data_IF_817482578875
#
_entry.id   IF_817482578875
#
_cell.length_a   1.000
_cell.length_b   1.000
_cell.length_c   1.000
_cell.angle_alpha   90.00
_cell.angle_beta   90.00
_cell.angle_gamma   90.00
#
_symmetry.space_group_name_H-M   'P 1'
#
loop_
_entity.id
_entity.type
_entity.pdbx_description
1 polymer ?
#
# COMPACT_ATOMS: atom_id res chain seq x y z
N UNK A 1 15.00 25.68 30.71
CA UNK A 1 15.04 24.55 28.86
C UNK A 1 14.39 23.70 28.94
N UNK A 2 13.14 23.86 28.77
CA UNK A 2 12.08 22.96 28.32
C UNK A 2 12.28 22.35 27.04
N UNK A 3 12.60 21.27 26.70
CA UNK A 3 12.93 20.10 25.49
C UNK A 3 11.47 19.95 25.27
N UNK A 4 11.05 20.79 24.31
CA UNK A 4 9.61 19.89 23.21
C UNK A 4 9.86 18.53 22.68
N UNK A 5 8.33 18.36 23.51
CA UNK A 5 8.38 17.03 23.14
C UNK A 5 7.72 16.60 21.70
N UNK A 6 8.08 16.10 20.75
CA UNK A 6 7.58 16.32 19.32
C UNK A 6 6.46 14.31 19.73
N UNK A 7 5.73 15.05 18.89
CA UNK A 7 4.55 13.75 18.68
C UNK A 7 4.50 13.70 17.18
N UNK A 8 4.88 12.23 16.78
CA UNK A 8 4.65 11.90 15.85
C UNK A 8 3.17 12.27 14.80
N UNK A 9 3.15 12.50 13.63
CA UNK A 9 1.69 12.83 12.97
C UNK A 9 1.43 11.78 12.88
N UNK A 10 0.64 11.15 12.68
CA UNK A 10 -0.41 10.09 12.22
C UNK A 10 -0.67 10.13 10.22
N UNK A 11 0.00 8.75 9.71
CA UNK A 11 -0.58 9.27 8.64
C UNK A 11 -1.95 9.21 8.55
N UNK A 12 -2.43 10.09 7.76
CA UNK A 12 -4.04 9.99 7.46
C UNK A 12 -4.41 9.62 6.26
N UNK A 13 -4.82 8.24 5.87
CA UNK A 13 -5.78 8.07 4.63
C UNK A 13 -7.07 9.21 4.54
N UNK A 14 -6.96 9.69 3.52
CA UNK A 14 -8.15 10.60 3.19
C UNK A 14 -9.10 8.93 1.72
N UNK A 15 -9.73 8.75 2.52
CA UNK A 15 -11.05 8.07 1.71
C UNK A 15 -11.97 9.66 1.44
N UNK A 16 -12.80 9.58 0.03
CA UNK A 16 -13.53 10.24 -0.18
C UNK A 16 -14.97 9.47 -0.65
N UNK A 17 -15.58 10.05 -0.17
CA UNK A 17 -16.91 9.59 0.22
C UNK A 17 -17.67 10.05 -0.81
N UNK A 18 -18.36 8.70 -1.75
CA UNK A 18 -19.21 8.86 -3.01
C UNK A 18 -20.76 9.01 -2.07
N UNK A 19 -21.60 9.55 -2.38
CA UNK A 19 -23.11 9.64 -1.82
C UNK A 19 -23.42 8.31 -2.51
N UNK A 20 -24.05 7.31 -1.68
CA UNK A 20 -25.25 6.44 -2.29
C UNK A 20 -24.33 4.66 -1.21
N UNK A 21 -24.94 4.69 -0.30
CA UNK A 21 -25.04 3.22 0.06
C UNK A 21 -24.51 2.04 -0.15
N UNK A 22 -23.01 2.37 0.04
CA UNK A 22 -22.36 1.73 1.10
C UNK A 22 -21.30 1.78 1.84
N UNK A 23 -21.49 1.60 3.07
CA UNK A 23 -20.67 1.86 4.38
C UNK A 23 -19.50 0.92 4.38
N UNK A 24 -18.75 1.26 3.64
CA UNK A 24 -17.44 0.35 3.85
C UNK A 24 -17.08 0.80 5.44
N UNK A 25 -17.24 0.51 6.72
CA UNK A 25 -16.58 0.28 7.71
C UNK A 25 -15.49 0.13 7.30
N UNK A 26 -14.15 0.72 6.76
CA UNK A 26 -13.02 0.62 6.93
C UNK A 26 -12.45 0.33 8.48
N UNK A 27 -12.68 -0.75 8.95
CA UNK A 27 -12.34 -1.50 9.72
C UNK A 27 -10.85 -1.10 9.91
N UNK A 28 -9.81 -0.39 10.77
CA UNK A 28 -8.72 -0.23 10.42
C UNK A 28 -7.67 -1.22 9.76
N UNK A 29 -7.30 -0.43 8.58
CA UNK A 29 -6.12 -1.00 7.33
C UNK A 29 -4.97 -0.83 9.32
N UNK A 30 -4.69 -2.03 9.48
CA UNK A 30 -3.62 -1.78 10.87
C UNK A 30 -2.41 -1.94 9.58
N UNK A 31 -1.40 -0.82 9.19
CA UNK A 31 -0.18 -1.28 9.25
C UNK A 31 0.76 -2.13 10.19
N UNK A 32 0.84 -3.21 10.28
CA UNK A 32 1.55 -4.05 11.49
C UNK A 32 3.37 -3.70 10.40
N UNK A 33 3.65 -3.36 10.93
CA UNK A 33 5.23 -3.63 11.21
C UNK A 33 5.64 -3.97 12.36
N UNK A 34 6.18 -5.23 11.69
CA UNK A 34 6.76 -6.35 12.82
C UNK A 34 8.23 -5.80 13.32
N UNK A 35 8.17 -4.79 13.78
CA UNK A 35 9.67 -3.88 14.18
C UNK A 35 9.28 -2.89 15.48
N UNK A 36 10.55 -2.55 15.88
CA UNK A 36 10.61 -1.32 16.50
C UNK A 36 10.86 -0.50 15.69
N UNK A 37 10.24 0.56 15.45
CA UNK A 37 10.19 1.87 14.31
C UNK A 37 11.07 2.89 15.02
N UNK A 38 12.71 2.59 15.01
CA UNK A 38 13.28 3.69 15.20
C UNK A 38 13.50 4.59 13.72
N UNK A 39 12.98 5.81 14.27
CA UNK A 39 12.58 6.66 12.48
C UNK A 39 13.95 6.71 11.23
N UNK A 40 14.28 5.81 10.93
CA UNK A 40 14.58 6.24 9.69
C UNK A 40 14.51 4.54 8.95
N UNK A 41 13.71 3.65 8.97
CA UNK A 41 13.62 2.17 8.58
C UNK A 41 12.38 1.92 7.70
N UNK A 42 12.10 1.89 6.21
CA UNK A 42 11.14 1.93 5.25
C UNK A 42 10.85 0.23 6.06
N UNK A 43 9.40 -0.03 6.54
CA UNK A 43 9.10 -1.34 6.96
C UNK A 43 9.18 -2.50 5.86
N UNK A 44 9.96 -3.34 5.96
CA UNK A 44 10.34 -4.04 5.41
C UNK A 44 8.95 -5.31 4.34
N UNK A 45 8.01 -5.34 4.56
CA UNK A 45 6.95 -5.38 3.91
C UNK A 45 5.58 -4.69 4.18
N UNK A 46 4.40 -4.38 3.94
CA UNK A 46 3.09 -3.59 4.20
C UNK A 46 2.15 -5.16 4.39
N UNK A 47 1.49 -5.42 5.15
CA UNK A 47 0.00 -6.27 5.07
C UNK A 47 -0.94 -5.26 5.00
N UNK A 48 -1.90 -5.43 3.67
CA UNK A 48 -3.30 -4.93 3.37
C UNK A 48 -4.24 -6.41 4.03
N UNK A 49 -5.25 -5.77 4.57
CA UNK A 49 -6.34 -6.62 4.80
C UNK A 49 -7.40 -6.36 4.99
N UNK A 50 -8.65 -7.25 4.30
CA UNK A 50 -9.59 -6.77 4.08
C UNK A 50 -10.23 -8.15 4.68
N UNK A 51 -12.02 -7.59 5.44
CA UNK A 51 -12.88 -8.96 6.09
C UNK A 51 -13.68 -10.12 4.84
N UNK A 52 -13.32 -10.92 5.54
CA UNK A 52 -14.50 -11.95 4.59
C UNK A 52 -15.53 -11.97 3.83
N UNK A 53 -16.51 -11.02 5.18
CA UNK A 53 -17.81 -10.87 4.30
C UNK A 53 -17.58 -9.81 3.52
N UNK A 54 -16.69 -8.34 3.23
CA UNK A 54 -16.11 -7.42 2.57
C UNK A 54 -16.04 -7.85 1.03
N UNK A 55 -14.93 -9.61 0.89
CA UNK A 55 -14.47 -9.86 -0.18
C UNK A 55 -15.86 -10.73 -0.91
N UNK A 56 -16.03 -11.16 -0.25
CA UNK A 56 -17.72 -11.89 -0.68
C UNK A 56 -18.66 -11.18 -1.37
N UNK A 57 -19.09 -9.88 -0.75
CA UNK A 57 -20.12 -9.01 -1.02
C UNK A 57 -19.74 -8.30 -2.34
N UNK A 58 -18.64 -7.95 -2.35
CA UNK A 58 -17.77 -7.02 -2.98
C UNK A 58 -16.93 -7.87 -4.59
N UNK A 59 -16.86 -8.61 -3.98
CA UNK A 59 -15.90 -9.19 -5.01
C UNK A 59 -14.65 -8.47 -5.24
N UNK A 60 -13.62 -7.99 -4.34
CA UNK A 60 -12.67 -6.74 -4.37
C UNK A 60 -11.44 -7.00 -5.66
N UNK A 61 -11.88 -7.49 -6.79
CA UNK A 61 -10.88 -8.11 -7.95
C UNK A 61 -10.17 -6.76 -8.71
N UNK A 62 -10.85 -5.85 -8.32
CA UNK A 62 -10.91 -4.37 -8.83
C UNK A 62 -9.58 -3.60 -8.31
N UNK A 63 -8.58 -3.58 -8.93
CA UNK A 63 -6.90 -3.23 -8.40
C UNK A 63 -7.53 -1.75 -7.80
N UNK A 64 -7.07 -1.44 -6.57
CA UNK A 64 -7.58 0.00 -5.44
C UNK A 64 -6.14 0.31 -5.44
N UNK A 65 -5.82 1.99 -5.46
CA UNK A 65 -4.56 2.44 -5.60
C UNK A 65 -4.41 2.78 -4.06
N UNK A 66 -3.22 2.25 -3.61
CA UNK A 66 -2.67 3.00 -1.93
C UNK A 66 -1.39 3.72 -2.11
N UNK A 67 -1.32 4.43 -1.86
CA UNK A 67 -0.28 5.74 -1.66
C UNK A 67 0.90 5.01 -0.40
N UNK A 68 2.17 5.36 -0.85
CA UNK A 68 3.15 4.95 0.37
C UNK A 68 4.32 6.72 0.35
N UNK A 69 4.62 6.81 1.38
CA UNK A 69 5.94 7.25 1.50
C UNK A 69 7.10 6.39 1.36
N UNK A 70 8.22 7.05 0.15
CA UNK A 70 9.30 6.70 -0.06
C UNK A 70 10.42 7.15 0.74
N UNK A 71 11.77 7.05 0.73
CA UNK A 71 13.19 7.51 1.00
C UNK A 71 13.54 8.82 0.09
N UNK A 72 13.28 10.00 0.36
CA UNK A 72 14.24 10.84 -0.24
C UNK A 72 15.47 10.50 -0.86
N UNK A 73 15.70 10.70 -1.95
CA UNK A 73 16.91 10.38 -3.26
C UNK A 73 17.04 8.74 -3.45
N UNK A 74 15.84 8.34 -3.62
CA UNK A 74 15.88 7.09 -4.02
C UNK A 74 15.14 7.07 -5.36
N UNK A 75 15.70 5.69 -5.93
CA UNK A 75 15.52 5.29 -7.54
C UNK A 75 15.27 3.92 -7.79
N UNK A 76 14.88 3.39 -9.36
CA UNK A 76 14.77 2.25 -9.70
C UNK A 76 14.37 1.46 -8.71
N UNK A 77 13.45 1.78 -7.81
CA UNK A 77 12.84 1.21 -6.99
C UNK A 77 11.78 0.01 -7.78
N UNK A 78 11.53 -0.98 -7.03
CA UNK A 78 10.36 -2.46 -7.44
C UNK A 78 9.26 -2.59 -6.65
N UNK A 79 8.47 -3.10 -6.62
CA UNK A 79 7.31 -3.04 -6.08
C UNK A 79 7.22 -4.78 -6.33
N UNK A 80 6.79 -5.41 -5.02
CA UNK A 80 6.19 -6.99 -5.26
C UNK A 80 4.76 -7.40 -4.38
N UNK A 81 4.06 -8.44 -4.28
CA UNK A 81 3.01 -8.96 -3.90
C UNK A 81 2.76 -10.05 -3.70
N UNK A 82 2.38 -10.50 -2.87
CA UNK A 82 1.77 -11.57 -2.57
C UNK A 82 0.84 -12.17 -1.86
N UNK A 83 0.00 -13.18 -1.50
CA UNK A 83 -1.32 -13.36 -0.73
C UNK A 83 -1.11 -14.41 -0.14
N UNK A 84 -0.19 -15.04 0.12
CA UNK A 84 0.11 -16.22 1.46
C UNK A 84 1.43 -15.94 1.92
N UNK A 85 1.70 -16.03 3.42
CA UNK A 85 2.89 -15.98 3.48
C UNK A 85 4.16 -17.03 3.17
N UNK A 86 3.10 -17.91 2.41
CA UNK A 86 4.57 -18.95 2.06
C UNK A 86 4.85 -18.59 0.02
N UNK A 87 3.79 -17.94 -0.39
CA UNK A 87 4.01 -17.58 -2.20
C UNK A 87 5.66 -17.11 -2.33
N UNK A 88 5.66 -17.10 -3.24
CA UNK A 88 6.94 -16.32 -3.29
C UNK A 88 6.22 -15.12 -4.51
N UNK A 89 7.36 -13.66 -3.79
CA UNK A 89 6.95 -12.99 -4.70
C UNK A 89 6.80 -12.34 -6.00
N UNK A 90 5.62 -11.90 -6.36
CA UNK A 90 5.56 -11.35 -7.57
C UNK A 90 6.14 -9.73 -8.04
N UNK A 91 6.48 -9.85 -8.61
CA UNK A 91 6.62 -7.94 -8.72
C UNK A 91 5.83 -7.77 -9.41
N UNK A 92 5.24 -6.24 -9.16
CA UNK A 92 4.22 -5.41 -9.60
C UNK A 92 4.94 -4.90 -10.92
N UNK A 93 4.45 -4.62 -12.16
CA UNK A 93 4.91 -3.88 -13.21
C UNK A 93 4.94 -2.38 -13.00
N UNK A 94 5.45 -1.80 -13.15
CA UNK A 94 5.67 -0.52 -13.39
C UNK A 94 5.06 0.17 -14.25
N UNK A 95 4.36 1.33 -14.31
CA UNK A 95 4.04 2.35 -14.78
C UNK A 95 4.13 3.75 -15.21
N UNK A 96 4.49 4.42 -15.82
CA UNK A 96 4.51 6.20 -15.40
C UNK A 96 3.16 6.88 -16.14
N UNK A 97 3.49 8.00 -16.02
CA UNK A 97 2.56 9.36 -16.09
C UNK A 97 1.78 9.18 -17.68
N UNK A 98 3.07 8.80 -18.53
CA UNK A 98 2.86 8.49 -19.90
C UNK A 98 1.84 6.97 -20.28
N UNK A 99 1.69 6.48 -19.54
CA UNK A 99 1.10 4.96 -19.62
C UNK A 99 -0.30 5.00 -19.28
N UNK A 100 -1.33 4.47 -20.60
CA UNK A 100 -2.94 4.09 -20.09
C UNK A 100 -3.26 3.36 -18.85
N UNK A 101 -3.32 3.52 -17.36
CA UNK A 101 -3.75 2.61 -16.73
C UNK A 101 -4.78 2.77 -15.82
N UNK A 102 -5.99 2.02 -16.55
CA UNK A 102 -6.79 1.90 -15.44
C UNK A 102 -7.90 0.45 -15.73
N UNK A 103 -7.50 0.16 -14.02
CA UNK A 103 -7.99 -0.70 -13.66
C UNK A 103 -7.15 -1.83 -13.85
N UNK A 104 -5.94 -1.32 -13.83
CA UNK A 104 -5.12 -2.48 -13.95
C UNK A 104 -3.86 -2.40 -12.85
N UNK A 105 -3.08 -3.55 -12.26
CA UNK A 105 -2.62 -3.89 -11.39
C UNK A 105 -1.00 -2.99 -11.37
N UNK A 106 -0.56 -1.92 -10.89
CA UNK A 106 0.33 -1.14 -11.41
C UNK A 106 1.51 -0.61 -9.93
N UNK A 107 2.77 -0.49 -10.30
CA UNK A 107 3.79 0.80 -9.37
C UNK A 107 4.21 1.60 -10.04
N UNK A 108 3.59 2.78 -9.30
CA UNK A 108 4.16 3.90 -10.12
C UNK A 108 4.83 4.58 -8.84
N UNK A 109 6.05 5.22 -9.24
CA UNK A 109 7.52 5.82 -8.51
C UNK A 109 7.17 7.42 -8.16
N UNK A 110 7.11 8.15 -7.35
CA UNK A 110 7.19 10.21 -8.17
C UNK A 110 8.32 10.03 -7.13
N UNK A 111 9.35 10.20 -7.16
CA UNK A 111 10.70 10.69 -7.02
C UNK A 111 10.66 11.86 -6.63
N UNK A 112 9.98 12.76 -7.24
CA UNK A 112 10.26 14.26 -6.54
C UNK A 112 9.25 14.52 -5.63
N UNK A 113 8.60 13.56 -5.42
CA UNK A 113 7.55 13.73 -4.58
C UNK A 113 7.66 12.97 -3.39
N UNK A 114 8.31 11.96 -3.47
CA UNK A 114 8.65 11.32 -2.58
C UNK A 114 7.47 10.22 -2.16
N UNK A 115 6.69 9.93 -3.57
CA UNK A 115 5.95 8.77 -3.33
C UNK A 115 6.11 7.96 -4.10
N UNK A 116 5.07 6.28 -4.01
CA UNK A 116 4.93 5.49 -4.38
C UNK A 116 3.45 5.22 -4.39
N UNK A 117 2.89 4.82 -5.58
CA UNK A 117 1.78 4.69 -5.81
C UNK A 117 1.37 3.03 -6.24
N UNK A 118 0.46 2.60 -5.62
CA UNK A 118 0.51 0.73 -6.02
C UNK A 118 -0.74 0.48 -6.15
N UNK A 119 -1.45 0.24 -7.37
CA UNK A 119 -3.01 -0.31 -7.57
C UNK A 119 -2.54 -1.91 -7.77
N UNK A 120 -3.42 -2.52 -6.48
CA UNK A 120 -3.18 -4.03 -6.51
C UNK A 120 -4.81 -4.22 -6.59
N UNK A 121 -5.15 -5.47 -6.12
CA UNK A 121 -6.41 -6.30 -6.12
C UNK A 121 -6.20 -7.06 -5.15
N UNK A 122 -7.20 -7.67 -4.69
CA UNK A 122 -7.37 -8.88 -3.58
C UNK A 122 -7.50 -10.31 -4.66
N UNK A 123 -7.12 -10.81 -4.58
CA UNK A 123 -7.38 -12.19 -5.51
C UNK A 123 -8.52 -13.06 -4.05
N UNK A 124 -9.40 -14.02 -5.10
CA UNK A 124 -10.79 -14.86 -4.63
C UNK A 124 -10.19 -15.66 -3.26
N UNK A 125 -9.17 -16.00 -3.06
CA UNK A 125 -8.42 -16.76 -2.14
C UNK A 125 -8.03 -16.78 -1.04
N UNK A 126 -7.96 -15.03 -1.08
CA UNK A 126 -6.98 -14.25 0.21
C UNK A 126 -7.42 -13.24 0.60
N UNK A 127 -7.82 -13.04 1.60
CA UNK A 127 -8.38 -11.72 2.79
C UNK A 127 -7.07 -10.95 2.81
N UNK A 128 -5.77 -11.22 2.51
CA UNK A 128 -4.50 -10.90 2.70
C UNK A 128 -3.51 -10.32 1.13
N UNK A 129 -3.12 -8.61 1.29
CA UNK A 129 -2.11 -8.89 0.44
C UNK A 129 -1.23 -8.27 1.12
N UNK A 130 0.40 -9.04 0.92
CA UNK A 130 1.04 -8.57 1.14
C UNK A 130 2.43 -7.81 0.02
N UNK A 131 3.26 -6.97 0.67
CA UNK A 131 3.62 -5.75 -0.44
C UNK A 131 4.88 -5.39 0.23
N UNK A 132 5.95 -4.94 -0.75
CA UNK A 132 7.09 -5.08 -0.53
C UNK A 132 7.47 -3.85 -1.44
N UNK A 133 7.96 -2.63 -0.85
CA UNK A 133 9.23 -1.97 -2.16
C UNK A 133 10.73 -2.22 -1.34
N UNK A 134 11.46 -2.62 -2.60
CA UNK A 134 12.87 -3.01 -2.76
C UNK A 134 13.73 -2.35 -3.24
N UNK A 135 14.67 -1.63 -3.55
CA UNK A 135 15.63 -1.15 -4.12
C UNK A 135 15.94 -2.08 -5.32
N UNK A 136 15.72 -2.09 -6.78
CA UNK A 136 16.12 -2.83 -7.84
C UNK A 136 17.54 -2.52 -8.28
N UNK A 137 18.41 -1.97 -7.42
CA UNK A 137 20.05 -2.06 -8.02
C UNK A 137 20.77 -2.73 -7.30
#
# INVERSE_FOLDING_TARGET
>A
MRKRKWEGKLAVLLAFTIAGAAILSLTRVSVVSSGVVQGTDIPDQFRISVNSNQLNDYGLSYPMTYQFSIISGSSNLKAYKKYTEFDEWVQIGERTSSDFFNGEEAARFDYDSDKAYISIAFNESSEEIFLRIVDGS
#
